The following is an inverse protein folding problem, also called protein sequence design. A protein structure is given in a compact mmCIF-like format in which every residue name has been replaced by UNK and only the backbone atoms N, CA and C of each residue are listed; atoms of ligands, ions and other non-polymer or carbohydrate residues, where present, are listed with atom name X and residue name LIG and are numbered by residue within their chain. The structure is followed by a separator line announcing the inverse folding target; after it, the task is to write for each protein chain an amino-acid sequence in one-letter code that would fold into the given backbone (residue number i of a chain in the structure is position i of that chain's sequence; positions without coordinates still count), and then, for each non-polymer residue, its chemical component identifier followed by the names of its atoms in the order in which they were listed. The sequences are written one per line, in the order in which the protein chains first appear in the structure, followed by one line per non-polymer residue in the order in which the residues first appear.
data_IF_847055798949
#
_entry.id   IF_847055798949
#
_cell.length_a   1.000
_cell.length_b   1.000
_cell.length_c   1.000
_cell.angle_alpha   90.00
_cell.angle_beta   90.00
_cell.angle_gamma   90.00
#
_symmetry.space_group_name_H-M   'P 1'
#
loop_
_entity.id
_entity.type
_entity.pdbx_description
1 polymer ?
#
# COMPACT_ATOMS: atom_id res chain seq x y z
N UNK A 1 24.27 17.38 -13.26
CA UNK A 1 23.66 17.23 -12.55
C UNK A 1 23.12 15.73 -12.03
N UNK A 2 24.59 14.64 -11.34
CA UNK A 2 24.29 13.93 -10.95
C UNK A 2 22.82 13.37 -10.21
N UNK A 3 21.24 12.40 -10.71
CA UNK A 3 20.94 12.45 -9.54
C UNK A 3 21.28 11.41 -8.49
N UNK A 4 20.94 11.77 -7.15
CA UNK A 4 21.15 11.60 -5.87
C UNK A 4 20.91 10.07 -6.08
N UNK A 5 21.73 8.93 -6.33
CA UNK A 5 21.50 7.84 -6.07
C UNK A 5 21.47 7.17 -4.18
N UNK A 6 20.33 8.15 -4.11
CA UNK A 6 19.99 7.62 -2.34
C UNK A 6 20.45 5.81 -2.19
N UNK A 7 21.36 5.19 -1.70
CA UNK A 7 21.57 3.90 -1.25
C UNK A 7 20.38 3.29 -0.99
N UNK A 8 19.76 2.63 -1.41
CA UNK A 8 18.20 1.19 -1.36
C UNK A 8 18.37 1.20 0.32
N UNK A 9 16.97 1.56 0.71
CA UNK A 9 17.18 1.55 2.73
C UNK A 9 16.71 -0.14 3.11
N UNK A 10 17.07 -0.67 3.40
CA UNK A 10 16.78 -1.93 3.80
C UNK A 10 15.31 -2.19 5.06
N UNK A 11 14.54 -2.91 4.47
CA UNK A 11 13.36 -3.12 5.11
C UNK A 11 13.35 -3.12 6.49
N UNK A 12 12.26 -2.69 7.72
CA UNK A 12 11.83 -3.28 9.03
C UNK A 12 11.61 -4.62 9.22
N UNK A 13 11.88 -5.23 10.04
CA UNK A 13 11.86 -6.74 9.78
C UNK A 13 9.96 -6.97 10.84
N UNK A 14 9.89 -6.20 11.39
CA UNK A 14 8.42 -5.95 12.13
C UNK A 14 8.06 -4.34 12.71
N UNK A 15 6.37 -4.29 12.45
CA UNK A 15 6.00 -3.44 13.78
C UNK A 15 5.61 -3.55 15.01
N UNK A 16 5.22 -2.50 15.68
CA UNK A 16 4.59 -2.57 17.05
C UNK A 16 2.74 -3.22 17.00
N UNK A 17 2.41 -4.00 17.88
CA UNK A 17 1.17 -4.74 17.77
C UNK A 17 0.86 -3.04 17.96
N UNK A 18 0.79 -1.95 18.76
CA UNK A 18 0.15 -0.33 18.67
C UNK A 18 0.27 0.03 17.30
N UNK A 19 1.10 0.13 16.59
CA UNK A 19 1.43 0.88 15.07
C UNK A 19 0.48 -0.06 14.48
N UNK A 20 0.20 -1.18 14.33
CA UNK A 20 -0.40 -2.36 13.79
C UNK A 20 -1.86 -2.12 14.06
N UNK A 21 -2.72 -1.77 15.21
CA UNK A 21 -4.05 -1.71 15.45
C UNK A 21 -4.27 -0.19 15.23
N UNK A 22 -3.10 0.66 15.25
CA UNK A 22 -3.46 2.14 14.75
C UNK A 22 -3.39 2.39 13.51
N UNK A 23 -2.32 1.78 12.66
CA UNK A 23 -2.14 1.99 10.82
C UNK A 23 -3.48 1.48 10.38
N UNK A 24 -3.51 -0.06 10.95
CA UNK A 24 -4.13 -1.06 9.96
C UNK A 24 -5.96 -1.27 9.98
N UNK A 25 -6.50 -0.43 11.09
CA UNK A 25 -8.11 -0.38 10.77
C UNK A 25 -8.52 0.06 9.32
N UNK A 26 -9.35 -0.73 8.74
CA UNK A 26 -10.51 -0.24 7.48
C UNK A 26 -11.21 0.57 7.92
N UNK A 27 -10.94 1.78 7.43
CA UNK A 27 -11.84 2.76 7.98
C UNK A 27 -12.13 4.16 6.64
N UNK A 28 -12.91 4.39 6.59
CA UNK A 28 -13.42 5.10 5.18
C UNK A 28 -12.30 6.54 5.79
N UNK A 29 -12.93 7.27 6.94
CA UNK A 29 -12.33 8.06 7.41
C UNK A 29 -11.51 7.92 8.71
N UNK A 30 -9.88 8.83 8.45
CA UNK A 30 -8.85 7.94 8.73
C UNK A 30 -7.82 9.43 9.43
N UNK A 31 -8.34 10.09 10.33
CA UNK A 31 -7.84 11.38 10.59
C UNK A 31 -6.99 10.78 11.85
N UNK A 32 -5.35 12.38 11.36
CA UNK A 32 -4.35 11.69 11.61
C UNK A 32 -3.19 10.85 11.35
N UNK A 33 -4.21 9.96 10.90
CA UNK A 33 -3.19 8.56 10.94
C UNK A 33 -1.84 9.25 9.23
N UNK A 34 -0.95 9.84 10.17
CA UNK A 34 0.30 10.38 9.12
C UNK A 34 1.21 9.84 8.33
N UNK A 35 1.41 8.49 8.52
CA UNK A 35 2.14 7.71 7.85
C UNK A 35 1.19 6.47 7.06
N UNK A 36 2.23 5.73 6.08
CA UNK A 36 2.05 4.80 5.43
C UNK A 36 2.65 3.28 5.43
N UNK A 37 2.27 2.18 5.99
CA UNK A 37 2.96 1.16 6.30
C UNK A 37 2.37 0.24 5.64
N UNK A 38 3.78 -0.39 4.51
CA UNK A 38 3.91 -1.42 3.64
C UNK A 38 4.32 -2.87 3.82
N UNK A 39 3.67 -3.72 4.22
CA UNK A 39 4.49 -4.92 4.58
C UNK A 39 4.72 -6.02 3.39
N UNK A 40 5.50 -6.57 2.88
CA UNK A 40 5.70 -7.03 1.66
C UNK A 40 6.34 -8.72 2.18
N UNK A 41 5.64 -9.49 0.93
CA UNK A 41 6.15 -10.69 1.07
C UNK A 41 6.65 -10.93 -0.43
N UNK A 42 7.97 -11.46 -0.75
CA UNK A 42 8.17 -12.21 -2.64
C UNK A 42 8.73 -13.53 -2.10
N UNK A 43 8.14 -14.24 -3.41
CA UNK A 43 8.23 -15.13 -3.25
C UNK A 43 8.81 -15.68 -4.63
N UNK A 44 10.01 -16.22 -4.66
CA UNK A 44 10.96 -16.91 -5.85
C UNK A 44 9.90 -18.60 -6.09
N UNK A 45 10.24 -18.79 -7.52
CA UNK A 45 9.11 -19.72 -8.11
C UNK A 45 10.89 -20.61 -7.96
N UNK A 46 10.38 -22.01 -7.50
CA UNK A 46 11.65 -22.87 -6.59
C UNK A 46 12.30 -22.98 -5.49
N UNK A 47 12.10 -21.84 -4.78
CA UNK A 47 12.78 -21.61 -3.57
C UNK A 47 12.08 -21.67 -2.41
N UNK A 48 12.46 -22.05 -1.63
CA UNK A 48 11.92 -22.28 -0.08
C UNK A 48 12.19 -20.78 1.26
N UNK A 49 13.04 -19.77 0.47
CA UNK A 49 13.20 -18.61 1.19
C UNK A 49 12.03 -17.81 0.48
N UNK A 50 11.43 -16.71 1.28
CA UNK A 50 10.72 -15.89 0.92
C UNK A 50 11.28 -14.56 1.59
N UNK A 51 11.52 -13.26 0.70
CA UNK A 51 11.92 -12.40 1.36
C UNK A 51 10.57 -10.89 1.92
N UNK A 52 10.72 -10.56 3.46
CA UNK A 52 9.85 -10.36 3.88
C UNK A 52 10.40 -9.21 4.45
N UNK A 53 9.29 -8.19 4.69
CA UNK A 53 9.53 -7.16 5.72
C UNK A 53 8.43 -5.81 5.95
N UNK A 54 8.78 -5.09 6.32
CA UNK A 54 8.08 -3.40 6.51
C UNK A 54 8.40 -2.26 5.95
N UNK A 55 8.20 -1.88 4.98
CA UNK A 55 8.38 -0.23 4.87
C UNK A 55 7.27 0.20 4.99
N UNK A 56 7.44 1.60 6.04
CA UNK A 56 6.87 3.12 6.17
C UNK A 56 7.35 3.96 5.37
N UNK A 57 6.76 4.82 5.07
CA UNK A 57 6.67 6.07 4.84
C UNK A 57 7.87 7.15 5.00
N UNK A 58 8.93 7.60 4.31
CA UNK A 58 9.64 8.89 5.30
C UNK A 58 8.59 10.17 5.18
N UNK A 59 8.69 10.92 5.88
CA UNK A 59 8.60 12.14 6.04
C UNK A 59 10.18 13.23 5.74
N UNK A 60 10.81 13.58 4.95
CA UNK A 60 11.99 14.12 4.43
C UNK A 60 11.71 15.36 4.11
N UNK A 61 12.49 16.61 4.52
CA UNK A 61 11.97 17.92 4.74
C UNK A 61 11.45 18.61 3.47
N UNK A 62 12.29 17.79 2.30
CA UNK A 62 12.60 17.97 1.14
C UNK A 62 11.57 17.13 -0.40
N UNK A 63 11.36 16.09 0.40
CA UNK A 63 10.47 15.34 -0.84
C UNK A 63 9.68 13.77 -0.22
N UNK A 64 8.56 13.93 0.46
CA UNK A 64 8.39 12.41 1.32
C UNK A 64 8.51 11.50 0.45
N UNK A 65 9.05 10.47 1.11
CA UNK A 65 8.71 9.08 -0.29
C UNK A 65 7.99 8.28 0.28
N UNK A 66 7.31 7.93 -0.25
CA UNK A 66 6.31 6.90 -0.32
C UNK A 66 6.93 5.08 -0.01
N UNK A 67 6.14 4.51 1.23
CA UNK A 67 6.16 3.37 1.32
C UNK A 67 6.60 2.25 0.17
N UNK A 68 5.67 2.38 -0.88
CA UNK A 68 6.15 2.05 -2.45
C UNK A 68 6.71 2.00 -3.17
N UNK A 69 8.05 2.90 -3.21
CA UNK A 69 8.57 4.31 -3.99
C UNK A 69 10.05 3.44 -3.18
N UNK A 70 9.98 3.25 -1.87
CA UNK A 70 11.05 2.78 -0.98
C UNK A 70 11.21 1.06 -1.31
N UNK A 71 10.16 0.38 -1.36
CA UNK A 71 9.96 -1.05 -1.36
C UNK A 71 10.56 -0.81 -3.33
N UNK A 72 9.91 -0.45 -4.31
CA UNK A 72 10.74 -0.33 -5.62
C UNK A 72 12.37 -0.58 -5.98
N UNK A 73 12.38 0.89 -4.68
CA UNK A 73 14.01 0.94 -5.07
C UNK A 73 14.85 0.22 -4.44
N UNK A 74 14.22 -0.36 -2.93
CA UNK A 74 14.86 -1.64 -2.60
C UNK A 74 15.10 -3.02 -3.43
N UNK A 75 13.63 -3.32 -3.66
CA UNK A 75 13.43 -4.34 -5.00
C UNK A 75 14.53 -4.25 -5.92
N UNK A 76 14.51 -3.40 -6.96
CA UNK A 76 15.14 -3.11 -8.03
C UNK A 76 16.40 -3.57 -7.73
N UNK A 77 17.69 -3.38 -6.32
CA UNK A 77 18.55 -3.57 -5.64
C UNK A 77 18.95 -5.17 -5.48
N UNK A 78 17.83 -5.78 -5.23
CA UNK A 78 18.47 -7.13 -4.96
C UNK A 78 19.06 -8.30 -6.41
N UNK A 79 19.46 -7.43 -7.30
CA UNK A 79 19.69 -7.87 -8.52
C UNK A 79 18.62 -9.27 -8.98
N UNK A 80 17.49 -8.76 -9.27
CA UNK A 80 16.16 -9.97 -9.90
C UNK A 80 16.44 -10.82 -11.03
N UNK A 81 16.90 -12.18 -10.73
CA UNK A 81 17.56 -12.97 -11.89
C UNK A 81 16.51 -13.01 -12.83
N UNK A 82 16.62 -12.85 -14.16
CA UNK A 82 15.53 -12.35 -15.24
C UNK A 82 14.95 -14.15 -15.66
N UNK A 83 16.28 -15.15 -15.15
CA UNK A 83 15.17 -16.60 -15.03
C UNK A 83 14.41 -17.46 -13.94
N UNK A 84 13.98 -16.08 -13.40
CA UNK A 84 13.34 -16.39 -12.23
C UNK A 84 12.05 -15.75 -12.24
N UNK A 85 10.82 -16.53 -11.67
CA UNK A 85 9.44 -15.76 -11.58
C UNK A 85 9.11 -14.97 -10.24
N UNK A 86 8.76 -13.78 -9.74
CA UNK A 86 8.89 -13.39 -8.63
C UNK A 86 7.39 -13.03 -8.03
N UNK A 87 6.55 -13.41 -7.08
CA UNK A 87 5.09 -12.81 -6.99
C UNK A 87 5.41 -12.44 -5.74
N UNK A 88 5.07 -10.66 -5.64
CA UNK A 88 5.49 -10.02 -4.44
C UNK A 88 4.04 -9.42 -3.91
N UNK A 89 3.66 -9.83 -3.02
CA UNK A 89 2.34 -9.44 -2.22
C UNK A 89 2.76 -8.44 -1.16
N UNK A 90 1.70 -7.05 -1.37
CA UNK A 90 1.86 -6.09 -0.34
C UNK A 90 0.38 -5.79 0.63
N UNK A 91 0.24 -5.71 1.38
CA UNK A 91 -0.03 -5.18 2.78
C UNK A 91 -0.27 -4.05 3.33
N UNK A 92 -0.64 -3.02 3.01
CA UNK A 92 -0.86 -1.75 2.95
C UNK A 92 -2.01 -1.24 3.78
N UNK A 93 -1.42 -0.17 4.33
CA UNK A 93 -2.24 0.64 5.46
C UNK A 93 -3.00 1.55 4.65
N UNK A 94 -2.78 2.09 3.20
CA UNK A 94 -3.50 3.05 2.27
C UNK A 94 -3.11 2.47 0.87
N UNK A 95 -4.15 2.34 0.26
CA UNK A 95 -3.81 2.14 -1.26
C UNK A 95 -2.94 3.02 -1.92
N UNK A 96 -1.83 2.62 -2.79
CA UNK A 96 -1.23 3.89 -3.87
C UNK A 96 -2.03 4.99 -3.66
N UNK A 97 -1.10 6.00 -3.81
CA UNK A 97 -1.54 7.15 -4.48
C UNK A 97 -0.84 7.03 -5.97
N UNK A 98 -1.50 7.84 -7.07
CA UNK A 98 -2.00 7.90 -8.35
C UNK A 98 -0.17 7.95 -9.11
N UNK A 99 0.76 9.17 -8.01
CA UNK A 99 2.46 9.09 -8.66
C UNK A 99 2.84 7.53 -8.50
N UNK A 100 2.41 6.80 -7.56
CA UNK A 100 3.08 5.83 -6.89
C UNK A 100 2.36 4.78 -7.89
N UNK A 101 1.12 4.68 -8.41
CA UNK A 101 0.72 4.04 -8.96
C UNK A 101 1.29 3.72 -10.20
N UNK A 102 1.21 4.90 -10.65
CA UNK A 102 2.40 5.15 -12.37
C UNK A 102 3.96 4.81 -12.42
N UNK A 103 4.46 4.90 -11.09
CA UNK A 103 5.61 4.08 -10.92
C UNK A 103 6.11 2.49 -10.42
N UNK A 104 4.60 1.68 -10.02
CA UNK A 104 4.68 0.48 -10.22
C UNK A 104 4.17 -0.07 -11.72
N UNK A 105 3.41 0.41 -12.14
CA UNK A 105 3.25 0.17 -13.77
C UNK A 105 4.28 0.41 -14.53
N UNK A 106 4.84 0.80 -14.65
CA UNK A 106 6.31 1.37 -15.09
C UNK A 106 7.07 0.40 -14.48
N UNK A 107 7.71 0.21 -13.11
CA UNK A 107 8.35 -1.30 -12.39
C UNK A 107 7.89 -2.53 -13.31
N UNK A 108 6.86 -3.02 -13.33
CA UNK A 108 6.41 -4.18 -13.91
C UNK A 108 5.95 -4.42 -15.02
N UNK A 109 6.26 -3.31 -15.94
CA UNK A 109 6.57 -3.17 -17.87
C UNK A 109 7.76 -3.35 -18.12
N UNK A 110 8.57 -2.49 -16.71
CA UNK A 110 10.28 -3.30 -16.71
C UNK A 110 10.84 -4.36 -16.35
N UNK A 111 9.99 -5.00 -15.55
CA UNK A 111 10.04 -6.56 -14.90
C UNK A 111 9.30 -7.10 -15.15
N UNK A 112 9.14 -7.56 -16.35
CA UNK A 112 7.74 -8.67 -17.08
C UNK A 112 7.67 -10.11 -16.11
N UNK A 113 8.71 -10.40 -15.42
CA UNK A 113 8.90 -11.58 -14.45
C UNK A 113 8.51 -11.26 -13.09
N UNK A 114 7.54 -10.78 -12.79
CA UNK A 114 7.54 -9.83 -11.50
C UNK A 114 5.84 -9.76 -11.64
N UNK A 115 5.08 -10.33 -10.49
CA UNK A 115 3.34 -10.15 -10.79
C UNK A 115 3.29 -9.40 -9.30
N UNK A 116 2.47 -8.81 -8.85
CA UNK A 116 2.26 -7.79 -7.50
C UNK A 116 0.94 -8.26 -7.00
N UNK A 117 0.19 -8.31 -6.00
CA UNK A 117 -1.15 -8.02 -5.25
C UNK A 117 -0.64 -6.75 -4.47
N UNK A 118 -2.11 -6.26 -4.43
CA UNK A 118 -1.91 -5.16 -3.51
C UNK A 118 -3.41 -5.37 -2.61
N UNK A 119 -3.21 -5.72 -1.40
CA UNK A 119 -4.20 -5.60 -0.08
C UNK A 119 -4.34 -4.42 0.92
N UNK A 120 -5.11 -3.26 0.40
CA UNK A 120 -5.00 -2.05 1.19
C UNK A 120 -6.22 -2.12 2.12
N UNK A 121 -5.57 -1.79 3.36
CA UNK A 121 -6.45 -1.47 4.72
C UNK A 121 -7.58 -0.30 4.16
N UNK A 122 -7.21 0.70 3.57
CA UNK A 122 -8.00 1.25 3.59
C UNK A 122 -7.52 2.32 1.72
N UNK A 123 -8.60 3.12 1.22
CA UNK A 123 -8.65 3.77 -0.28
C UNK A 123 -8.31 5.54 0.54
N UNK A 124 -6.73 5.70 -0.34
CA UNK A 124 -5.95 7.09 -0.47
C UNK A 124 -7.06 8.03 -1.12
N UNK A 125 -7.33 9.33 -0.69
CA UNK A 125 -8.19 9.90 -1.87
C UNK A 125 -9.17 9.41 -2.70
N UNK A 126 -9.84 8.90 -2.26
CA UNK A 126 -10.65 7.66 -3.47
C UNK A 126 -11.62 8.62 -4.19
N UNK A 127 -12.21 9.69 -3.74
CA UNK A 127 -12.96 10.24 -4.04
C UNK A 127 -12.64 11.29 -5.13
N UNK A 128 -11.61 11.22 -5.45
CA UNK A 128 -10.35 12.03 -6.60
C UNK A 128 -10.05 11.45 -7.93
N UNK A 129 -10.72 11.99 -9.37
CA UNK A 129 -10.06 11.22 -10.11
C UNK A 129 -8.80 10.58 -10.45
N UNK A 130 -7.56 11.65 -10.22
CA UNK A 130 -6.49 11.30 -10.71
C UNK A 130 -6.00 9.78 -9.63
N UNK A 131 -6.66 9.70 -8.34
CA UNK A 131 -6.26 8.61 -7.54
C UNK A 131 -7.24 7.17 -7.87
N UNK A 132 -8.49 7.59 -8.47
CA UNK A 132 -9.02 6.16 -8.70
C UNK A 132 -8.83 5.52 -10.14
N UNK A 133 -7.51 6.58 -11.47
CA UNK A 133 -7.09 6.12 -12.51
C UNK A 133 -6.50 5.30 -12.07
N UNK A 134 -5.49 6.15 -11.08
CA UNK A 134 -4.25 4.97 -10.86
C UNK A 134 -4.12 3.69 -10.38
N UNK A 135 -5.68 3.68 -9.61
CA UNK A 135 -5.93 2.12 -9.51
C UNK A 135 -6.44 1.46 -10.57
N UNK A 136 -7.04 2.08 -11.58
CA UNK A 136 -7.60 1.26 -12.56
C UNK A 136 -6.29 0.94 -13.82
N UNK A 137 -5.31 1.84 -13.58
CA UNK A 137 -4.37 1.36 -14.32
C UNK A 137 -3.17 0.48 -13.67
N UNK A 138 -3.30 0.51 -12.81
CA UNK A 138 -2.69 -0.68 -11.63
C UNK A 138 -3.48 -2.71 -11.89
N UNK A 139 -4.82 -2.44 -12.40
CA UNK A 139 -5.84 -3.14 -12.61
C UNK A 139 -5.11 -3.56 -13.82
N UNK A 140 -4.94 -2.76 -14.63
CA UNK A 140 -4.75 -2.76 -16.27
C UNK A 140 -3.72 -3.32 -16.60
N UNK A 141 -2.78 -3.17 -15.56
CA UNK A 141 -1.29 -3.38 -16.05
C UNK A 141 -1.38 -5.10 -15.15
N UNK A 142 -2.26 -5.56 -14.78
CA UNK A 142 -2.61 -6.90 -13.97
C UNK A 142 -2.15 -6.99 -12.49
N UNK A 143 -2.36 -6.02 -11.93
CA UNK A 143 -2.17 -6.17 -10.16
C UNK A 143 -3.75 -6.60 -9.95
N UNK A 144 -3.39 -7.40 -8.90
CA UNK A 144 -4.28 -8.16 -8.01
C UNK A 144 -4.60 -6.78 -7.23
N UNK A 145 -5.99 -6.18 -7.11
CA UNK A 145 -6.55 -5.28 -5.99
C UNK A 145 -7.35 -5.56 -5.16
N UNK A 146 -7.41 -5.65 -3.70
CA UNK A 146 -8.38 -5.68 -2.91
C UNK A 146 -8.19 -5.20 -1.39
N UNK A 147 -9.26 -4.67 -0.95
CA UNK A 147 -9.33 -4.23 0.68
C UNK A 147 -8.95 -5.26 1.74
N UNK A 148 -8.45 -5.60 2.52
CA UNK A 148 -7.69 -6.70 3.54
C UNK A 148 -9.11 -6.96 3.79
N UNK A 149 -8.72 -8.25 4.22
CA UNK A 149 -9.84 -9.49 4.64
C UNK A 149 -9.61 -9.92 6.11
N UNK A 150 -10.08 -10.72 6.46
CA UNK A 150 -9.78 -11.29 7.90
C UNK A 150 -8.27 -11.84 7.60
N UNK A 151 -8.32 -13.22 6.97
CA UNK A 151 -7.12 -13.65 6.56
C UNK A 151 -6.32 -12.89 6.71
N UNK A 152 -6.07 -11.99 5.69
CA UNK A 152 -4.82 -10.57 5.35
C UNK A 152 -4.60 -9.65 6.63
N UNK A 153 -5.60 -9.59 7.51
CA UNK A 153 -4.75 -8.98 8.99
C UNK A 153 -4.32 -10.28 9.80
N UNK A 154 -4.84 -11.18 9.77
CA UNK A 154 -4.28 -12.44 10.81
C UNK A 154 -2.79 -12.42 9.87
N UNK A 155 -2.64 -12.76 8.88
CA UNK A 155 -1.56 -13.30 7.96
C UNK A 155 -0.31 -12.16 8.44
N UNK A 156 -1.23 -10.93 8.44
CA UNK A 156 -0.39 -9.25 8.47
C UNK A 156 0.22 -9.74 10.02
N UNK A 157 -0.12 -10.24 10.94
CA UNK A 157 -0.35 -10.02 12.53
C UNK A 157 0.97 -10.85 12.81
N UNK A 158 0.92 -12.42 12.23
CA UNK A 158 1.48 -13.67 12.48
C UNK A 158 2.52 -12.87 12.25
N UNK A 159 2.97 -12.67 10.70
CA UNK A 159 4.34 -12.22 10.14
C UNK A 159 5.27 -10.82 9.89
N UNK A 160 4.13 -9.54 9.91
CA UNK A 160 4.93 -8.80 10.34
C UNK A 160 4.85 -7.80 11.44
N UNK A 161 4.43 -8.22 12.41
CA UNK A 161 4.14 -7.80 13.65
C UNK A 161 4.82 -8.45 15.15
N UNK A 162 5.49 -7.78 15.70
CA UNK A 162 6.23 -8.13 16.70
C UNK A 162 5.37 -8.38 18.08
N UNK A 163 4.37 -9.42 18.13
CA UNK A 163 3.06 -9.57 18.89
C UNK A 163 3.44 -10.10 20.07
N UNK A 164 4.76 -10.29 20.62
CA UNK A 164 4.93 -10.98 21.75
C UNK A 164 4.14 -11.74 22.38
N UNK A 165 4.00 -12.79 21.48
CA UNK A 165 3.02 -13.74 22.33
C UNK A 165 1.88 -13.36 22.39
N UNK A 166 1.37 -11.88 21.79
CA UNK A 166 -0.58 -11.84 22.22
C UNK A 166 -0.67 -12.64 20.89
N UNK A 167 -2.05 -12.84 20.88
CA UNK A 167 -3.47 -13.42 20.44
C UNK A 167 -3.68 -12.67 19.46
N UNK A 168 -3.78 -12.78 17.99
CA UNK A 168 -4.22 -11.83 16.87
C UNK A 168 -5.99 -11.67 17.40
N UNK A 169 -6.02 -10.11 17.55
CA UNK A 169 -7.58 -9.59 17.71
C UNK A 169 -8.24 -8.81 16.80
N UNK A 170 -9.19 -9.34 15.51
CA UNK A 170 -9.54 -8.49 14.84
C UNK A 170 -10.77 -7.21 14.95
N UNK A 171 -10.56 -6.95 16.53
CA UNK A 171 -11.73 -5.90 16.80
C UNK A 171 -11.54 -4.80 16.41
N UNK A 172 -12.41 -4.19 15.47
CA UNK A 172 -12.48 -2.71 14.61
C UNK A 172 -11.53 -2.80 13.37
N UNK A 173 -10.34 -3.72 13.58
CA UNK A 173 -10.17 -3.78 12.02
C UNK A 173 -11.04 -3.47 10.73
N UNK A 174 -11.82 -4.26 10.72
CA UNK A 174 -12.57 -4.92 9.85
C UNK A 174 -14.17 -3.38 9.38
N UNK A 175 -13.73 -2.41 10.36
CA UNK A 175 -15.07 -1.85 10.53
C UNK A 175 -16.00 -1.58 9.44
N UNK A 176 -14.99 -0.84 8.59
CA UNK A 176 -15.76 -0.43 7.35
C UNK A 176 -15.16 -1.08 6.00
N UNK A 177 -14.99 -1.91 6.26
CA UNK A 177 -14.03 -2.91 4.94
C UNK A 177 -14.90 -2.98 3.94
N UNK A 178 -16.35 -3.62 4.13
CA UNK A 178 -17.12 -4.17 2.84
C UNK A 178 -17.47 -2.57 1.73
N UNK A 179 -17.55 -1.27 2.47
CA UNK A 179 -18.28 -0.38 2.34
C UNK A 179 -16.96 -0.25 1.33
N UNK A 180 -15.79 -0.31 1.76
CA UNK A 180 -14.43 0.18 0.97
C UNK A 180 -14.06 -0.84 -0.50
N UNK A 181 -14.25 -2.28 -0.12
CA UNK A 181 -14.24 -3.03 -0.71
C UNK A 181 -15.29 -2.63 -2.13
N UNK A 182 -16.64 -2.54 -1.43
CA UNK A 182 -17.91 -2.19 -2.36
C UNK A 182 -17.21 -0.69 -3.73
N UNK A 183 -16.83 0.14 -2.91
CA UNK A 183 -15.81 1.11 -3.44
C UNK A 183 -14.70 1.06 -4.63
N UNK A 184 -14.00 0.10 -3.87
CA UNK A 184 -13.07 -0.22 -4.55
C UNK A 184 -13.70 -0.78 -5.74
N UNK A 185 -14.58 -1.46 -6.06
CA UNK A 185 -14.59 -2.80 -7.25
C UNK A 185 -16.17 -1.50 -8.54
N UNK A 186 -16.53 -0.52 -7.83
CA UNK A 186 -16.74 0.78 -8.46
C UNK A 186 -15.87 1.38 -9.41
N UNK A 187 -14.82 1.76 -8.68
CA UNK A 187 -13.84 2.40 -8.82
C UNK A 187 -13.35 1.63 -10.21
N UNK A 188 -12.83 0.28 -9.81
CA UNK A 188 -11.97 -0.20 -10.83
C UNK A 188 -12.98 -0.92 -12.07
N UNK A 189 -14.31 -0.73 -11.73
CA UNK A 189 -15.60 -1.34 -13.08
C UNK A 189 -15.81 0.29 -14.01
N UNK A 190 -15.05 1.48 -13.01
CA UNK A 190 -15.71 2.15 -14.07
C UNK A 190 -16.62 3.23 -13.46
N UNK A 191 -17.94 2.74 -12.41
CA UNK A 191 -18.98 2.86 -12.48
C UNK A 191 -19.21 4.19 -11.47
N UNK A 192 -17.76 4.75 -10.87
CA UNK A 192 -17.95 6.24 -10.09
C UNK A 192 -18.43 7.35 -10.82
N UNK A 193 -19.18 7.83 -11.07
CA UNK A 193 -20.06 9.08 -11.22
C UNK A 193 -19.57 9.82 -10.37
N UNK A 194 -19.76 10.90 -10.42
CA UNK A 194 -19.48 12.69 -9.62
C UNK A 194 -20.24 12.20 -8.33
N UNK A 195 -19.50 11.82 -7.06
CA UNK A 195 -20.10 12.24 -5.54
C UNK A 195 -20.24 13.65 -5.79
N UNK A 196 -21.23 13.91 -6.00
CA UNK A 196 -21.63 15.21 -5.57
C UNK A 196 -21.90 15.33 -4.24
N UNK A 197 -20.87 16.67 -3.81
CA UNK A 197 -20.97 17.09 -2.42
C UNK A 197 -22.42 17.13 -1.72
N UNK A 198 -22.60 16.24 -0.93
CA UNK A 198 -23.51 16.40 0.11
C UNK A 198 -22.91 17.87 1.23
N UNK A 199 -23.34 18.71 0.67
CA UNK A 199 -22.77 19.93 1.78
C UNK A 199 -23.31 20.04 3.25
N UNK A 200 -22.47 18.88 3.99
CA UNK A 200 -22.30 19.47 5.63
C UNK A 200 -21.01 19.95 5.68
N UNK A 201 -21.08 21.19 5.73
CA UNK A 201 -20.76 22.07 6.24
C UNK A 201 -19.74 21.85 7.59
N UNK A 202 -18.51 21.15 7.29
CA UNK A 202 -16.78 21.19 8.15
C UNK A 202 -15.69 21.72 7.05
N UNK A 203 -15.11 22.85 7.29
CA UNK A 203 -14.18 23.48 6.71
C UNK A 203 -13.41 22.29 6.30
N UNK A 204 -13.18 22.00 5.13
CA UNK A 204 -12.01 21.27 4.12
C UNK A 204 -10.91 22.40 4.41
N UNK A 205 -10.47 22.41 5.77
CA UNK A 205 -9.04 23.19 5.88
C UNK A 205 -7.84 22.60 5.04
N UNK A 206 -8.08 23.21 3.88
CA UNK A 206 -6.60 22.92 2.76
C UNK A 206 -5.40 22.45 3.32
N UNK A 207 -5.13 21.42 3.58
CA UNK A 207 -3.71 21.28 3.74
C UNK A 207 -2.43 22.22 2.63
N UNK A 208 -2.36 23.25 3.07
CA UNK A 208 -1.58 23.99 3.23
C UNK A 208 -0.30 23.87 3.31
N UNK A 209 0.29 22.52 2.05
CA UNK A 209 1.72 22.35 2.75
C UNK A 209 2.88 23.75 2.46
N UNK A 210 2.89 24.77 3.06
CA UNK A 210 3.70 26.11 3.24
C UNK A 210 4.99 25.47 3.61
N UNK A 211 6.10 25.17 2.94
CA UNK A 211 7.12 25.92 2.83
C UNK A 211 7.90 25.88 4.27
#
# INVERSE_FOLDING_TARGET
MEPWHHHPRNPMEWISPKTFFFQFPSLCYAWGRKFCYLCFQVERGGHPLSDWGVFRNKVHRRAPYHAELCFLSWFRAQNLSPDENYHVTWFSSWSPCHTCADEVVKFLDQYRNVTLDIFAARLYCFWDPPFQNGLRELQSAGVQLDIMSFEDYQYCWENFVDHKGMRFQSRNLLRHRDVLATELENILRGLGGPVTRQADSFQVTHFNVRS
#
